data_IF_625694295220
#
_entry.id   IF_625694295220
#
_cell.length_a   1.000
_cell.length_b   1.000
_cell.length_c   1.000
_cell.angle_alpha   90.00
_cell.angle_beta   90.00
_cell.angle_gamma   90.00
#
_symmetry.space_group_name_H-M   'P 1'
#
loop_
_entity.id
_entity.type
_entity.pdbx_description
1 polymer ?
#
# COMPACT_ATOMS: atom_id res chain seq x y z
N UNK A 1 13.26 -26.99 -21.92
CA UNK A 1 13.12 -26.82 -23.21
C UNK A 1 12.74 -25.78 -23.43
N UNK A 2 12.98 -24.97 -24.33
CA UNK A 2 12.97 -23.33 -24.29
C UNK A 2 11.42 -23.12 -24.78
N UNK A 3 10.88 -22.15 -24.41
CA UNK A 3 9.57 -21.60 -24.46
C UNK A 3 9.36 -21.27 -25.97
N UNK A 4 10.26 -21.86 -26.71
CA UNK A 4 9.94 -20.82 -28.11
C UNK A 4 9.98 -21.89 -29.52
N UNK A 5 9.65 -22.75 -29.10
CA UNK A 5 9.25 -24.16 -30.23
C UNK A 5 7.73 -24.13 -29.88
N UNK A 6 6.80 -23.29 -30.79
CA UNK A 6 5.24 -23.27 -31.19
C UNK A 6 4.72 -23.73 -32.17
N UNK A 7 4.31 -24.79 -33.05
CA UNK A 7 4.01 -25.29 -33.88
C UNK A 7 3.12 -23.93 -34.53
N UNK A 8 3.06 -23.41 -35.34
CA UNK A 8 1.55 -22.51 -35.91
C UNK A 8 0.46 -23.68 -36.45
N UNK A 9 -0.71 -23.28 -35.92
CA UNK A 9 -1.74 -24.20 -36.28
C UNK A 9 -2.51 -24.01 -37.67
N UNK A 10 -3.02 -24.65 -38.17
CA UNK A 10 -3.64 -24.27 -39.24
C UNK A 10 -5.01 -24.19 -39.04
N UNK A 11 -5.71 -23.44 -40.25
CA UNK A 11 -7.12 -22.47 -40.31
C UNK A 11 -8.16 -23.95 -39.76
N UNK A 12 -8.24 -25.10 -39.98
CA UNK A 12 -8.78 -25.88 -39.32
C UNK A 12 -8.83 -26.08 -37.94
N UNK A 13 -7.44 -26.30 -37.44
CA UNK A 13 -7.35 -26.23 -35.69
C UNK A 13 -7.84 -25.55 -35.19
N UNK A 14 -7.62 -23.98 -35.52
CA UNK A 14 -8.38 -23.19 -35.01
C UNK A 14 -9.87 -22.76 -35.39
N UNK A 15 -10.43 -23.07 -36.34
CA UNK A 15 -11.90 -23.57 -35.92
C UNK A 15 -12.60 -24.59 -35.40
N UNK A 16 -11.42 -25.64 -35.11
CA UNK A 16 -12.17 -26.63 -34.18
C UNK A 16 -11.99 -26.25 -32.59
N UNK A 17 -11.11 -25.68 -32.66
CA UNK A 17 -10.50 -25.14 -31.33
C UNK A 17 -11.63 -24.18 -30.85
N UNK A 18 -11.71 -23.29 -31.74
CA UNK A 18 -13.32 -21.87 -31.57
C UNK A 18 -14.14 -22.68 -31.33
N UNK A 19 -15.51 -23.88 -31.93
CA UNK A 19 -16.24 -24.37 -32.15
C UNK A 19 -15.97 -25.51 -30.91
N UNK A 20 -14.68 -26.25 -29.98
CA UNK A 20 -14.65 -26.47 -28.84
C UNK A 20 -14.91 -25.70 -27.49
N UNK A 21 -14.43 -24.46 -28.14
CA UNK A 21 -14.82 -23.44 -26.73
C UNK A 21 -16.44 -23.02 -26.64
N UNK A 22 -17.14 -22.99 -27.76
CA UNK A 22 -18.30 -22.83 -27.95
C UNK A 22 -19.28 -23.89 -27.35
N UNK A 23 -18.61 -24.74 -27.58
CA UNK A 23 -19.52 -26.07 -27.06
C UNK A 23 -19.57 -26.44 -25.44
N UNK A 24 -18.17 -25.91 -25.15
CA UNK A 24 -17.13 -25.73 -23.51
C UNK A 24 -18.48 -24.73 -22.83
N UNK A 25 -18.58 -23.86 -23.56
CA UNK A 25 -19.47 -22.40 -22.59
C UNK A 25 -20.74 -22.56 -22.79
N UNK A 26 -21.25 -23.43 -23.69
CA UNK A 26 -22.98 -23.80 -23.91
C UNK A 26 -23.10 -24.97 -22.67
N UNK A 27 -22.07 -26.00 -22.15
CA UNK A 27 -22.15 -27.35 -21.20
C UNK A 27 -21.56 -26.09 -19.79
N UNK A 28 -21.50 -25.12 -19.90
CA UNK A 28 -20.85 -24.26 -18.73
C UNK A 28 -22.26 -23.78 -18.16
N UNK A 29 -22.65 -22.89 -19.28
CA UNK A 29 -24.58 -22.40 -18.66
C UNK A 29 -25.48 -23.40 -18.81
N UNK A 30 -25.63 -24.53 -19.09
CA UNK A 30 -26.68 -25.54 -18.52
C UNK A 30 -26.10 -26.36 -17.39
N UNK A 31 -24.73 -26.35 -16.77
CA UNK A 31 -24.56 -26.81 -15.70
C UNK A 31 -24.75 -25.42 -14.73
N UNK A 32 -24.71 -24.55 -14.68
CA UNK A 32 -24.91 -23.29 -13.79
C UNK A 32 -26.08 -22.97 -13.44
N UNK A 33 -27.39 -23.19 -14.91
CA UNK A 33 -28.52 -23.29 -14.53
C UNK A 33 -28.99 -24.53 -13.57
N UNK A 34 -28.98 -25.18 -13.98
CA UNK A 34 -28.83 -26.51 -12.79
C UNK A 34 -28.57 -26.06 -11.56
N UNK A 35 -27.15 -26.16 -11.53
CA UNK A 35 -26.78 -25.79 -10.17
C UNK A 35 -27.95 -24.49 -9.00
N UNK A 36 -28.02 -23.42 -9.82
CA UNK A 36 -29.02 -22.82 -9.76
C UNK A 36 -30.35 -23.21 -9.02
N UNK A 37 -30.99 -23.88 -9.79
CA UNK A 37 -31.99 -24.64 -9.37
C UNK A 37 -32.08 -25.35 -8.01
N UNK A 38 -30.46 -25.85 -7.89
CA UNK A 38 -30.41 -26.44 -6.82
C UNK A 38 -29.81 -25.83 -5.25
N UNK A 39 -29.73 -24.55 -6.03
CA UNK A 39 -29.18 -23.72 -4.84
C UNK A 39 -30.59 -22.63 -4.35
N UNK A 40 -31.39 -22.41 -5.34
CA UNK A 40 -32.49 -21.81 -4.96
C UNK A 40 -33.78 -22.62 -4.11
N UNK A 41 -33.44 -24.16 -4.37
CA UNK A 41 -34.25 -24.94 -3.63
C UNK A 41 -33.44 -25.15 -2.07
N UNK A 42 -32.57 -24.59 -1.86
CA UNK A 42 -31.73 -24.79 -0.09
C UNK A 42 -32.48 -23.76 0.39
N UNK A 43 -32.75 -23.86 1.66
CA UNK A 43 -33.21 -22.85 2.74
C UNK A 43 -31.79 -22.00 3.16
N UNK A 44 -32.04 -20.71 2.92
CA UNK A 44 -31.00 -19.48 3.01
C UNK A 44 -31.21 -19.28 4.24
N UNK A 45 -29.78 -18.63 5.03
CA UNK A 45 -29.47 -17.76 6.04
C UNK A 45 -30.30 -16.39 6.27
N UNK A 46 -31.78 -16.16 6.25
CA UNK A 46 -32.43 -15.08 5.93
C UNK A 46 -31.87 -13.78 6.83
N UNK A 47 -30.96 -13.93 7.94
CA UNK A 47 -30.36 -13.10 9.26
C UNK A 47 -29.11 -12.61 8.58
N UNK A 48 -28.16 -13.19 7.55
CA UNK A 48 -27.40 -13.03 7.20
C UNK A 48 -26.95 -11.87 6.03
N UNK A 49 -26.14 -10.89 5.69
CA UNK A 49 -26.39 -9.89 4.43
C UNK A 49 -24.93 -10.95 3.72
N UNK A 50 -25.09 -10.75 2.93
CA UNK A 50 -23.55 -11.81 2.02
C UNK A 50 -22.80 -10.22 0.68
N UNK A 51 -22.61 -9.50 1.90
CA UNK A 51 -21.72 -8.25 1.41
C UNK A 51 -20.47 -8.51 1.96
N UNK A 52 -19.66 -7.28 1.34
CA UNK A 52 -18.59 -7.19 1.64
C UNK A 52 -18.34 -6.11 2.80
N UNK A 53 -17.37 -6.41 3.10
CA UNK A 53 -17.13 -4.63 4.18
C UNK A 53 -17.49 -3.35 3.73
N UNK A 54 -17.07 -3.26 2.31
CA UNK A 54 -17.29 -1.97 1.58
C UNK A 54 -19.02 -1.88 1.36
N UNK A 55 -19.71 -2.75 1.82
CA UNK A 55 -21.29 -2.71 1.60
C UNK A 55 -21.52 -3.77 0.06
N UNK A 56 -20.81 -4.07 -0.79
CA UNK A 56 -20.67 -4.37 -1.97
C UNK A 56 -21.66 -5.78 -2.08
N UNK A 57 -22.77 -6.24 -2.36
CA UNK A 57 -23.24 -8.02 -3.16
C UNK A 57 -22.30 -8.40 -3.67
N UNK A 58 -22.29 -9.88 -2.85
CA UNK A 58 -20.88 -10.97 -3.16
C UNK A 58 -21.98 -12.07 -3.87
N UNK A 59 -21.60 -12.53 -4.80
CA UNK A 59 -22.41 -13.22 -5.43
C UNK A 59 -21.92 -14.82 -4.97
N UNK A 60 -22.93 -15.64 -4.77
CA UNK A 60 -22.57 -17.18 -4.80
C UNK A 60 -21.39 -17.87 -4.95
N UNK A 61 -21.40 -17.83 -6.33
CA UNK A 61 -20.54 -18.75 -7.18
C UNK A 61 -20.11 -17.66 -8.70
N UNK A 62 -18.57 -17.56 -8.65
CA UNK A 62 -17.98 -17.33 -9.89
C UNK A 62 -17.36 -17.93 -10.76
N UNK A 63 -17.53 -17.83 -12.36
CA UNK A 63 -17.41 -18.60 -12.98
C UNK A 63 -16.55 -17.93 -14.11
N UNK A 64 -15.77 -18.68 -15.18
CA UNK A 64 -15.53 -18.57 -16.35
C UNK A 64 -16.15 -17.45 -16.86
N UNK A 65 -17.60 -17.61 -16.85
CA UNK A 65 -18.48 -16.38 -17.65
C UNK A 65 -18.42 -15.12 -17.01
N UNK A 66 -18.49 -14.95 -15.42
CA UNK A 66 -17.89 -14.13 -15.27
C UNK A 66 -17.16 -12.64 -15.62
N UNK A 67 -15.78 -13.58 -16.27
CA UNK A 67 -14.88 -13.17 -17.45
C UNK A 67 -15.27 -12.59 -18.82
N UNK A 68 -16.19 -13.09 -19.82
CA UNK A 68 -16.77 -13.32 -20.65
C UNK A 68 -16.11 -12.54 -21.42
N UNK A 69 -16.56 -11.36 -20.80
CA UNK A 69 -16.68 -9.50 -21.58
C UNK A 69 -15.42 -8.96 -21.03
N UNK A 70 -14.52 -9.34 -20.57
CA UNK A 70 -13.53 -8.43 -20.15
C UNK A 70 -11.98 -8.56 -21.06
N UNK A 71 -11.29 -7.58 -20.31
CA UNK A 71 -10.09 -7.84 -21.64
C UNK A 71 -9.19 -9.16 -21.27
N UNK A 72 -8.58 -9.61 -22.12
CA UNK A 72 -7.79 -10.45 -22.22
C UNK A 72 -7.00 -10.39 -21.41
N UNK A 73 -6.02 -12.04 -20.91
CA UNK A 73 -5.17 -12.32 -20.04
C UNK A 73 -4.12 -11.56 -20.51
N UNK A 74 -3.66 -11.27 -21.57
CA UNK A 74 -1.85 -10.29 -21.66
C UNK A 74 -2.51 -8.53 -21.26
N UNK A 75 -3.49 -8.35 -21.12
CA UNK A 75 -4.25 -6.63 -21.01
C UNK A 75 -4.88 -6.68 -19.61
N UNK A 76 -5.61 -7.44 -18.96
CA UNK A 76 -6.12 -7.56 -17.99
C UNK A 76 -4.88 -8.19 -16.40
N UNK A 77 -4.39 -8.94 -16.45
CA UNK A 77 -3.53 -9.72 -15.88
C UNK A 77 -1.88 -9.91 -16.68
N UNK A 78 -1.24 -9.80 -17.26
CA UNK A 78 0.11 -10.28 -18.19
C UNK A 78 0.70 -11.15 -17.06
N UNK A 79 2.19 -10.55 -16.97
CA UNK A 79 3.21 -11.38 -15.91
C UNK A 79 3.71 -10.06 -14.97
N UNK A 80 3.80 -10.84 -13.96
CA UNK A 80 4.71 -9.65 -12.80
C UNK A 80 5.41 -8.94 -13.42
N UNK A 81 5.84 -7.92 -12.62
CA UNK A 81 6.99 -7.05 -13.22
C UNK A 81 6.89 -6.19 -14.97
N UNK A 82 5.76 -6.35 -15.38
CA UNK A 82 5.30 -6.03 -16.67
C UNK A 82 4.25 -5.20 -16.54
N UNK A 83 3.90 -4.11 -18.10
CA UNK A 83 2.58 -3.37 -17.84
C UNK A 83 1.02 -4.77 -17.90
N UNK A 84 0.52 -4.23 -17.04
CA UNK A 84 0.18 -3.41 -16.69
C UNK A 84 0.24 -3.61 -14.90
N UNK A 85 1.15 -4.30 -14.51
CA UNK A 85 1.23 -4.78 -13.26
C UNK A 85 0.80 -5.38 -11.82
N UNK A 86 -0.33 -5.66 -12.64
CA UNK A 86 -1.39 -6.15 -11.84
C UNK A 86 -1.10 -7.39 -10.74
N UNK A 87 -0.18 -8.02 -11.46
CA UNK A 87 0.09 -9.34 -10.86
C UNK A 87 1.56 -9.28 -10.21
N UNK A 88 1.42 -7.65 -9.51
CA UNK A 88 2.85 -7.11 -8.86
C UNK A 88 4.01 -6.42 -9.31
N UNK A 89 4.37 -5.35 -9.05
CA UNK A 89 5.72 -4.18 -9.51
C UNK A 89 6.85 -4.94 -10.16
N UNK A 90 7.12 -5.93 -9.49
CA UNK A 90 8.53 -6.54 -9.90
C UNK A 90 8.26 -8.04 -10.62
N UNK A 91 9.45 -8.67 -10.86
CA UNK A 91 9.56 -9.81 -12.47
C UNK A 91 9.85 -11.22 -11.12
N UNK A 92 10.02 -11.29 -10.13
CA UNK A 92 10.54 -11.89 -9.09
C UNK A 92 10.10 -12.09 -7.96
N UNK A 93 9.17 -10.67 -7.72
CA UNK A 93 8.68 -10.62 -6.30
C UNK A 93 9.10 -10.90 -4.99
N UNK A 94 8.57 -11.45 -3.87
CA UNK A 94 9.03 -12.38 -2.75
C UNK A 94 9.91 -13.79 -3.18
N UNK A 95 10.15 -14.12 -4.02
CA UNK A 95 11.14 -15.03 -4.30
C UNK A 95 12.42 -14.70 -4.38
N UNK A 96 12.93 -13.59 -4.61
CA UNK A 96 14.47 -13.05 -4.84
C UNK A 96 14.43 -11.82 -3.28
N UNK A 97 13.02 -11.41 -2.96
CA UNK A 97 13.34 -10.22 -1.72
C UNK A 97 11.73 -10.29 -1.20
N UNK A 98 12.06 -10.41 0.10
CA UNK A 98 10.66 -10.46 0.97
C UNK A 98 10.38 -8.93 0.54
N UNK A 99 9.07 -8.96 1.52
CA UNK A 99 8.59 -7.40 1.56
C UNK A 99 9.99 -6.75 3.22
N UNK A 100 9.50 -5.18 3.32
CA UNK A 100 9.89 -4.94 4.22
C UNK A 100 9.46 -5.17 5.54
N UNK A 101 9.61 -5.62 6.86
CA UNK A 101 8.51 -5.88 7.83
C UNK A 101 9.45 -4.26 8.55
N UNK A 102 8.26 -3.63 8.57
CA UNK A 102 8.40 -2.22 8.82
C UNK A 102 7.25 -1.55 9.93
N UNK A 103 7.23 -2.05 11.33
CA UNK A 103 6.76 -1.62 12.69
C UNK A 103 6.88 -0.45 12.68
N UNK A 104 5.74 0.85 12.80
CA UNK A 104 6.02 1.80 13.51
C UNK A 104 6.70 1.82 14.91
N UNK A 105 7.01 2.67 14.91
CA UNK A 105 7.87 3.10 16.47
C UNK A 105 8.03 4.43 16.42
N UNK A 106 7.97 5.13 17.77
CA UNK A 106 8.29 6.73 18.20
C UNK A 106 7.23 6.50 19.36
N UNK A 107 7.49 7.23 20.68
CA UNK A 107 7.06 7.24 21.75
C UNK A 107 8.43 8.12 22.61
N UNK A 108 7.61 8.89 23.58
CA UNK A 108 8.76 9.61 24.38
C UNK A 108 9.62 10.35 23.95
N UNK A 109 10.84 10.69 24.22
CA UNK A 109 11.83 11.09 23.70
C UNK A 109 12.39 10.44 22.35
N UNK A 110 13.39 10.90 21.78
CA UNK A 110 14.01 10.21 20.81
C UNK A 110 14.93 9.09 21.30
N UNK A 111 15.62 8.95 22.57
CA UNK A 111 16.53 8.26 23.42
C UNK A 111 16.01 7.05 23.20
N UNK A 112 14.73 7.16 24.01
CA UNK A 112 13.52 5.87 24.15
C UNK A 112 13.27 5.38 22.76
N UNK A 113 12.38 6.30 21.89
CA UNK A 113 12.49 5.89 20.64
C UNK A 113 13.40 4.75 19.95
N UNK A 114 14.99 5.48 20.26
CA UNK A 114 16.07 4.65 19.41
C UNK A 114 16.56 3.84 19.89
N UNK A 115 16.03 3.53 21.80
CA UNK A 115 16.19 2.39 21.98
C UNK A 115 14.90 1.55 21.75
N UNK A 116 14.27 1.65 21.28
CA UNK A 116 12.83 0.55 20.56
C UNK A 116 13.56 0.54 19.48
N UNK A 117 13.96 1.26 17.95
CA UNK A 117 14.77 0.72 16.96
C UNK A 117 15.62 0.01 16.96
N UNK A 118 16.43 -0.22 18.14
CA UNK A 118 17.51 -1.07 18.16
C UNK A 118 16.90 -2.55 18.60
N UNK A 119 15.69 -2.29 19.23
CA UNK A 119 15.37 -3.68 19.89
C UNK A 119 14.65 -4.32 18.82
N UNK A 120 13.99 -3.44 17.63
CA UNK A 120 13.46 -4.23 16.76
C UNK A 120 13.89 -4.54 15.96
N UNK A 121 15.09 -3.80 15.07
CA UNK A 121 16.40 -4.48 14.89
C UNK A 121 16.68 -5.87 14.85
N UNK A 122 16.90 -5.78 16.13
CA UNK A 122 17.65 -6.99 16.84
C UNK A 122 16.30 -7.89 16.72
N UNK A 123 15.27 -8.19 16.63
CA UNK A 123 14.23 -9.02 16.94
C UNK A 123 14.03 -9.67 15.13
N UNK A 124 14.51 -9.01 13.72
CA UNK A 124 14.24 -8.90 12.55
C UNK A 124 13.96 -8.02 11.91
N UNK A 125 13.38 -6.73 12.46
CA UNK A 125 12.92 -5.76 11.74
C UNK A 125 13.94 -5.35 10.12
N UNK A 126 12.90 -5.37 9.48
CA UNK A 126 14.06 -5.06 8.16
C UNK A 126 14.00 -3.11 7.53
N UNK A 127 13.51 -2.39 8.54
CA UNK A 127 12.78 -0.79 8.17
C UNK A 127 12.54 0.00 9.11
N UNK A 128 13.06 1.00 9.33
CA UNK A 128 12.61 1.92 10.51
C UNK A 128 11.44 2.47 9.80
N UNK A 129 10.28 2.71 10.96
CA UNK A 129 9.01 3.57 10.40
C UNK A 129 9.04 4.28 11.97
N UNK A 130 9.15 5.89 11.90
CA UNK A 130 9.16 6.76 12.54
C UNK A 130 7.50 7.52 12.83
N UNK A 131 7.01 7.17 14.26
CA UNK A 131 5.84 8.09 14.24
C UNK A 131 6.33 9.37 15.08
N UNK A 132 6.12 10.64 15.07
CA UNK A 132 6.33 12.01 15.66
C UNK A 132 4.35 12.12 16.43
N UNK A 133 5.45 12.77 17.51
CA UNK A 133 4.27 13.11 18.44
C UNK A 133 3.46 14.53 17.96
N UNK A 134 2.48 14.77 18.15
CA UNK A 134 1.66 15.70 17.74
C UNK A 134 1.95 17.34 17.42
N UNK A 135 2.69 17.77 18.41
CA UNK A 135 3.13 19.17 18.46
C UNK A 135 4.43 18.64 17.02
N UNK A 136 5.25 17.97 17.03
CA UNK A 136 6.23 17.90 15.86
C UNK A 136 4.96 17.33 14.20
N UNK A 137 4.08 16.56 14.73
CA UNK A 137 3.29 16.41 13.01
C UNK A 137 2.32 18.07 12.97
N UNK A 138 1.79 18.93 13.98
CA UNK A 138 1.63 20.06 13.98
C UNK A 138 2.65 21.40 13.42
N UNK A 139 4.06 21.30 13.42
CA UNK A 139 5.02 22.17 13.34
C UNK A 139 5.37 22.86 14.66
N UNK A 140 5.17 22.46 16.07
CA UNK A 140 5.50 23.14 16.97
C UNK A 140 6.77 22.64 17.71
N UNK A 141 7.32 23.54 18.67
CA UNK A 141 8.12 23.04 19.41
C UNK A 141 7.25 22.45 20.49
N UNK A 142 8.02 21.57 21.24
CA UNK A 142 7.90 21.11 22.70
C UNK A 142 7.33 21.73 23.91
N UNK A 143 7.93 23.03 23.73
CA UNK A 143 7.99 24.28 24.42
C UNK A 143 6.58 25.34 23.98
N UNK A 144 6.29 25.09 23.18
CA UNK A 144 5.36 25.95 22.04
C UNK A 144 3.60 26.16 23.13
N UNK A 145 3.16 27.08 23.72
CA UNK A 145 1.58 26.75 24.56
C UNK A 145 0.68 25.72 24.28
N UNK A 146 1.04 25.12 22.84
CA UNK A 146 -0.33 24.01 22.18
C UNK A 146 0.27 22.85 22.53
N UNK A 147 1.70 22.93 22.41
CA UNK A 147 2.58 21.18 22.98
C UNK A 147 1.70 20.68 24.13
N UNK A 148 1.43 21.44 25.17
CA UNK A 148 1.14 21.24 26.30
C UNK A 148 0.26 20.25 26.52
N UNK A 149 0.71 18.76 26.81
CA UNK A 149 0.32 17.50 27.15
C UNK A 149 -0.01 16.66 26.33
N UNK A 150 0.78 16.73 25.41
CA UNK A 150 1.07 16.53 23.66
C UNK A 150 1.61 15.82 23.64
N UNK A 151 3.09 16.49 24.25
CA UNK A 151 4.72 16.16 23.92
C UNK A 151 5.21 14.35 23.85
N UNK A 152 5.79 13.85 23.23
CA UNK A 152 6.03 12.55 23.15
C UNK A 152 5.18 11.49 23.54
N UNK A 153 4.17 12.06 23.56
CA UNK A 153 2.39 11.13 23.65
C UNK A 153 2.11 9.82 22.88
N UNK A 154 1.75 10.45 21.38
CA UNK A 154 1.45 9.71 20.59
C UNK A 154 2.60 9.55 19.83
N UNK A 155 3.72 9.74 19.63
CA UNK A 155 5.18 9.41 18.90
C UNK A 155 6.46 10.19 19.22
N UNK A 156 7.30 10.35 18.96
CA UNK A 156 8.52 10.68 19.57
C UNK A 156 8.29 12.42 19.28
N UNK A 157 9.18 13.15 20.16
CA UNK A 157 9.43 14.41 20.43
C UNK A 157 10.03 15.29 19.20
N UNK A 158 10.13 15.68 18.53
CA UNK A 158 11.50 16.22 17.71
C UNK A 158 11.46 17.57 16.99
N UNK A 159 11.87 18.56 17.69
CA UNK A 159 11.88 20.06 17.60
C UNK A 159 13.36 20.51 17.42
N UNK A 160 14.03 19.84 17.14
CA UNK A 160 15.41 20.26 16.61
C UNK A 160 16.33 19.16 15.69
N UNK A 161 17.24 19.44 14.89
CA UNK A 161 18.44 18.57 14.23
C UNK A 161 19.04 17.96 15.47
N UNK A 162 18.89 18.36 16.94
CA UNK A 162 19.69 17.18 17.80
C UNK A 162 19.12 16.58 18.33
N UNK A 163 17.49 16.53 18.15
CA UNK A 163 16.87 15.21 18.31
C UNK A 163 16.99 14.27 17.32
N UNK A 164 17.06 14.51 16.19
CA UNK A 164 17.19 13.90 15.09
C UNK A 164 18.15 13.38 15.32
N UNK A 165 19.69 13.71 15.76
CA UNK A 165 20.72 12.95 16.04
C UNK A 165 20.57 11.60 16.72
N UNK A 166 19.91 12.43 18.10
CA UNK A 166 19.53 11.25 18.92
C UNK A 166 18.76 10.11 18.69
N UNK A 167 17.97 10.38 17.87
CA UNK A 167 16.71 9.65 17.16
C UNK A 167 17.51 8.15 16.44
N UNK A 168 18.42 8.52 15.56
CA UNK A 168 19.45 8.20 14.92
C UNK A 168 20.55 7.48 15.47
N UNK A 169 21.03 7.55 16.88
CA UNK A 169 22.53 7.36 17.00
C UNK A 169 23.00 5.92 17.46
N UNK A 170 23.95 5.81 16.60
CA UNK A 170 24.09 4.38 16.49
C UNK A 170 23.16 3.32 15.48
N UNK A 171 23.07 4.01 14.51
CA UNK A 171 22.16 3.39 13.80
C UNK A 171 22.89 3.91 12.20
N UNK A 172 23.15 2.63 11.19
CA UNK A 172 23.57 3.06 10.48
C UNK A 172 22.73 3.53 9.00
N UNK A 173 22.67 4.65 8.89
CA UNK A 173 21.64 5.27 7.65
C UNK A 173 21.56 4.83 6.68
N UNK A 174 23.00 4.98 5.70
CA UNK A 174 23.41 4.14 5.14
C UNK A 174 22.93 2.31 4.92
N UNK A 175 22.84 1.77 5.88
CA UNK A 175 22.06 0.25 5.87
C UNK A 175 20.66 0.19 6.30
N UNK A 176 20.56 1.08 6.61
CA UNK A 176 18.50 0.92 7.27
C UNK A 176 17.87 2.15 6.46
N UNK A 177 16.56 1.37 5.62
CA UNK A 177 15.51 2.05 4.97
C UNK A 177 14.68 2.80 6.01
N UNK A 178 14.69 4.37 6.11
CA UNK A 178 14.09 4.60 7.42
C UNK A 178 12.60 5.45 6.52
N UNK A 179 11.50 5.25 7.46
CA UNK A 179 10.38 5.89 6.88
C UNK A 179 10.00 6.99 8.12
N UNK A 180 9.14 8.22 7.53
CA UNK A 180 9.05 9.06 8.51
C UNK A 180 7.45 9.85 8.20
N UNK A 181 6.79 9.03 9.21
CA UNK A 181 4.94 9.69 9.31
C UNK A 181 4.82 11.36 9.58
N UNK A 182 5.38 11.94 8.78
CA UNK A 182 5.23 13.56 8.88
C UNK A 182 4.80 13.88 7.60
N UNK A 183 3.69 14.87 7.70
CA UNK A 183 3.38 15.52 6.50
C UNK A 183 3.74 17.11 6.33
N UNK A 184 2.51 17.56 7.59
CA UNK A 184 2.32 19.30 7.42
C UNK A 184 4.04 20.08 7.22
N UNK A 185 4.85 19.58 8.86
CA UNK A 185 6.06 19.91 8.27
C UNK A 185 7.04 19.41 7.74
N UNK A 186 7.01 18.18 6.67
CA UNK A 186 7.84 16.99 6.18
C UNK A 186 8.74 17.81 5.91
N UNK A 187 9.04 18.74 4.92
CA UNK A 187 10.37 19.26 4.52
C UNK A 187 11.57 19.42 5.44
N UNK A 188 10.88 20.14 6.82
CA UNK A 188 11.94 20.63 7.76
C UNK A 188 12.60 19.17 8.18
N UNK A 189 11.67 18.04 8.70
CA UNK A 189 11.95 16.74 9.44
C UNK A 189 13.08 16.02 8.37
N UNK A 190 12.60 16.28 7.10
CA UNK A 190 13.32 15.29 5.83
C UNK A 190 14.89 16.35 6.08
N UNK A 191 14.74 17.68 5.77
CA UNK A 191 16.23 18.43 6.51
C UNK A 191 16.47 17.90 7.72
N UNK A 192 16.41 18.09 8.66
CA UNK A 192 17.08 17.19 9.72
C UNK A 192 17.12 15.48 9.50
N UNK A 193 16.96 14.69 8.88
CA UNK A 193 17.21 13.46 8.64
C UNK A 193 18.06 13.24 7.97
N UNK A 194 18.27 14.44 6.88
CA UNK A 194 19.77 14.45 5.83
C UNK A 194 20.77 14.87 6.47
N UNK A 195 20.51 16.15 7.27
CA UNK A 195 21.46 16.72 7.97
C UNK A 195 22.15 15.41 8.90
N UNK A 196 21.51 15.02 9.77
CA UNK A 196 21.43 13.79 11.06
C UNK A 196 22.87 12.77 9.84
N UNK A 197 22.22 12.25 8.80
CA UNK A 197 22.86 11.51 7.99
C UNK A 197 24.04 12.00 7.80
N UNK A 198 24.42 13.46 7.40
CA UNK A 198 25.64 13.76 6.60
C UNK A 198 26.71 14.01 8.43
N UNK A 199 26.25 13.96 9.18
CA UNK A 199 26.35 14.03 10.30
C UNK A 199 27.48 12.87 10.76
N UNK A 200 27.00 11.68 10.80
CA UNK A 200 27.25 10.52 10.36
C UNK A 200 28.26 10.16 9.47
N UNK A 201 28.42 10.83 8.36
CA UNK A 201 29.42 10.85 7.57
C UNK A 201 28.42 9.89 6.16
N UNK A 202 27.31 9.62 5.88
CA UNK A 202 26.48 9.86 5.21
C UNK A 202 25.71 10.36 4.21
N UNK A 203 26.47 10.30 2.36
CA UNK A 203 25.90 11.11 1.88
C UNK A 203 24.23 10.98 1.27
N UNK A 204 23.48 12.06 1.40
CA UNK A 204 22.16 12.00 0.93
C UNK A 204 21.94 11.14 -0.14
N UNK A 205 22.86 10.50 -1.30
CA UNK A 205 22.76 9.89 -2.63
C UNK A 205 22.20 8.71 -1.93
N UNK A 206 22.83 8.22 -1.16
CA UNK A 206 22.88 6.86 -0.20
C UNK A 206 21.51 6.43 0.53
N UNK A 207 20.80 7.49 1.27
CA UNK A 207 19.42 7.66 1.79
C UNK A 207 18.67 6.46 1.61
N UNK A 208 18.01 5.60 1.72
CA UNK A 208 16.76 4.62 1.64
C UNK A 208 15.49 4.98 2.49
N UNK A 209 14.65 5.25 1.61
CA UNK A 209 13.71 5.59 2.95
C UNK A 209 12.37 6.44 1.95
N UNK A 210 11.24 6.86 2.89
CA UNK A 210 10.45 7.47 3.09
C UNK A 210 9.47 8.38 3.23
N UNK A 211 9.08 10.13 2.81
CA UNK A 211 8.74 10.78 3.99
C UNK A 211 7.39 10.52 3.51
N UNK A 212 5.99 10.41 4.13
CA UNK A 212 4.89 10.41 4.05
C UNK A 212 4.20 11.44 3.06
N UNK A 213 4.32 12.83 3.48
CA UNK A 213 4.78 13.91 2.73
C UNK A 213 3.36 14.35 1.65
N UNK A 214 1.72 13.68 2.05
CA UNK A 214 0.78 13.76 1.73
C UNK A 214 -0.43 14.40 2.40
N UNK A 215 -0.46 15.93 1.93
CA UNK A 215 -1.18 16.87 2.69
C UNK A 215 -2.65 16.74 1.80
N UNK A 216 -2.62 16.36 0.89
CA UNK A 216 -3.92 15.93 0.23
C UNK A 216 -4.92 15.23 1.57
N UNK A 217 -4.64 14.06 1.53
CA UNK A 217 -5.38 12.97 2.83
C UNK A 217 -5.20 13.97 3.86
N UNK A 218 -4.30 14.73 5.08
CA UNK A 218 -4.17 15.56 5.74
C UNK A 218 -5.77 15.94 5.86
N UNK A 219 -5.60 17.07 5.00
CA UNK A 219 -7.36 17.61 5.01
C UNK A 219 -8.90 16.83 5.16
N UNK A 220 -8.22 15.62 4.14
CA UNK A 220 -9.69 14.55 3.90
C UNK A 220 -10.36 14.11 5.37
N UNK A 221 -9.05 13.51 6.02
CA UNK A 221 -8.90 12.51 6.99
C UNK A 221 -7.96 12.85 8.28
N UNK A 222 -6.19 13.06 8.13
CA UNK A 222 -5.92 12.69 9.06
C UNK A 222 -5.72 13.70 9.84
N UNK A 223 -6.03 15.07 9.66
CA UNK A 223 -6.05 16.29 10.23
C UNK A 223 -4.30 16.76 10.83
N UNK A 224 -3.75 16.43 10.29
CA UNK A 224 -2.77 16.88 10.53
C UNK A 224 -1.34 18.05 9.25
N UNK A 225 -2.26 19.13 9.35
CA UNK A 225 -1.41 20.35 8.78
C UNK A 225 -1.31 21.34 9.28
N UNK A 226 -0.15 22.11 8.48
CA UNK A 226 0.21 23.46 8.78
C UNK A 226 -0.14 24.45 8.11
N UNK A 227 -0.29 24.58 6.37
CA UNK A 227 -0.56 25.60 5.82
C UNK A 227 -1.81 25.18 5.09
N UNK A 228 -2.04 26.08 4.48
CA UNK A 228 -3.31 26.00 3.51
C UNK A 228 -2.82 25.05 1.98
N UNK A 229 -3.84 24.42 1.07
CA UNK A 229 -3.66 23.60 0.40
C UNK A 229 -2.44 24.15 -0.65
N UNK A 230 -2.66 25.32 -1.23
CA UNK A 230 -1.60 25.36 -2.93
C UNK A 230 -0.02 25.71 -1.74
N UNK A 231 0.33 26.43 -0.75
CA UNK A 231 1.35 26.50 -0.30
C UNK A 231 2.20 24.89 -0.03
N UNK A 232 1.31 24.12 0.98
CA UNK A 232 1.34 22.75 1.25
C UNK A 232 2.29 21.78 -0.65
N UNK A 233 1.23 22.18 -1.38
CA UNK A 233 1.13 21.58 -2.23
C UNK A 233 2.54 21.93 -2.99
N UNK A 234 3.32 23.07 -2.82
CA UNK A 234 4.13 23.67 -3.81
C UNK A 234 5.41 23.16 -3.12
N UNK A 235 5.49 23.03 -1.70
CA UNK A 235 6.56 22.22 -0.56
C UNK A 235 6.99 21.04 -1.02
N UNK A 236 5.74 19.98 -1.40
CA UNK A 236 5.55 19.04 -2.27
C UNK A 236 6.52 19.09 -3.17
N UNK A 237 6.27 19.43 -3.93
CA UNK A 237 6.83 20.02 -5.41
C UNK A 237 8.60 20.30 -5.33
N UNK A 238 9.05 21.45 -4.44
CA UNK A 238 10.10 21.12 -3.94
C UNK A 238 10.73 20.74 -3.44
N UNK A 239 10.34 19.21 -2.65
CA UNK A 239 10.80 17.93 -2.06
C UNK A 239 10.98 17.06 -3.41
N UNK A 240 9.85 17.28 -4.39
CA UNK A 240 10.34 16.56 -5.66
C UNK A 240 11.64 16.61 -6.65
N UNK A 241 11.73 18.12 -6.67
CA UNK A 241 12.70 18.59 -7.44
C UNK A 241 13.58 18.32 -6.93
N UNK A 242 13.92 18.20 -5.48
CA UNK A 242 15.37 18.39 -5.08
C UNK A 242 15.51 16.95 -4.79
N UNK A 243 14.84 15.99 -4.34
CA UNK A 243 14.65 14.75 -4.18
C UNK A 243 16.01 13.55 -5.26
N UNK A 244 15.14 14.59 -6.25
CA UNK A 244 15.57 13.60 -7.95
C UNK A 244 16.65 13.77 -8.19
N UNK A 245 17.45 14.92 -7.46
CA UNK A 245 18.83 15.25 -8.15
C UNK A 245 19.72 14.29 -6.72
N UNK A 246 19.57 14.67 -5.55
CA UNK A 246 20.24 14.65 -4.33
C UNK A 246 20.24 13.27 -3.41
N UNK A 247 18.59 12.91 -3.45
CA UNK A 247 18.32 11.30 -3.13
C UNK A 247 17.96 10.71 -3.77
N UNK A 248 18.43 10.01 -4.74
CA UNK A 248 17.83 8.69 -6.12
C UNK A 248 17.28 7.34 -5.05
N UNK A 249 17.55 7.42 -3.97
CA UNK A 249 17.09 6.61 -3.71
C UNK A 249 16.03 6.46 -2.33
N UNK A 250 15.69 7.98 -1.99
CA UNK A 250 14.52 7.88 -1.08
C UNK A 250 12.84 8.23 -2.07
N UNK A 251 12.04 7.96 -1.27
CA UNK A 251 10.98 8.42 -1.87
C UNK A 251 10.02 9.24 -1.21
N UNK A 252 10.13 10.57 -1.95
CA UNK A 252 9.55 11.88 -1.61
C UNK A 252 8.35 11.96 -1.42
N UNK A 253 7.63 11.57 -1.01
CA UNK A 253 6.36 10.83 -1.25
C UNK A 253 5.49 9.62 -0.93
N UNK A 254 4.79 9.38 0.24
CA UNK A 254 3.86 8.11 0.05
C UNK A 254 2.38 8.57 0.38
N UNK A 255 1.62 8.98 -1.07
CA UNK A 255 0.63 8.58 -1.70
C UNK A 255 -0.70 8.00 -1.04
N UNK A 256 -1.17 8.35 0.20
CA UNK A 256 -2.05 7.37 1.38
C UNK A 256 -3.43 6.88 1.16
N UNK A 257 -4.16 6.35 1.01
CA UNK A 257 -5.25 5.59 1.55
C UNK A 257 -4.76 5.15 3.16
N UNK A 258 -4.77 4.85 3.65
CA UNK A 258 -4.81 4.06 5.16
C UNK A 258 -5.63 4.82 5.95
N UNK A 259 -4.80 6.54 6.03
CA UNK A 259 -6.29 6.86 6.88
C UNK A 259 -7.51 7.49 6.36
N UNK A 260 -7.92 7.53 4.70
CA UNK A 260 -9.11 7.78 4.32
C UNK A 260 -9.84 6.36 4.45
N UNK A 261 -9.34 5.57 4.91
CA UNK A 261 -10.62 4.24 5.14
C UNK A 261 -10.02 4.27 6.25
N UNK A 262 -9.20 4.07 7.26
CA UNK A 262 -9.17 4.07 8.87
C UNK A 262 -10.65 5.60 9.37
N UNK A 263 -10.53 6.56 8.28
CA UNK A 263 -12.13 7.55 8.96
C UNK A 263 -13.55 6.74 8.25
N UNK A 264 -13.57 5.60 7.32
CA UNK A 264 -14.42 4.93 6.99
C UNK A 264 -15.34 4.84 5.55
N UNK A 265 -13.84 5.44 4.98
CA UNK A 265 -13.97 5.30 3.83
C UNK A 265 -14.34 3.49 2.90
N UNK A 266 -15.25 3.47 1.99
CA UNK A 266 -15.18 2.23 1.76
C UNK A 266 -13.74 1.86 0.50
N UNK A 267 -13.59 0.63 0.22
CA UNK A 267 -12.28 0.46 -0.31
C UNK A 267 -12.13 0.70 -1.95
N UNK A 268 -13.18 1.04 -2.47
CA UNK A 268 -13.33 1.78 -3.77
C UNK A 268 -13.15 3.52 -3.42
N UNK A 269 -13.77 4.00 -2.41
CA UNK A 269 -13.59 5.37 -2.38
C UNK A 269 -11.93 5.87 -1.61
N UNK A 270 -11.30 4.73 -0.73
CA UNK A 270 -9.57 4.85 -0.72
C UNK A 270 -9.23 4.84 -1.96
N UNK A 271 -9.08 3.21 -2.79
CA UNK A 271 -8.51 3.56 -4.08
C UNK A 271 -8.70 4.87 -4.96
N UNK A 272 -9.71 5.06 -4.68
CA UNK A 272 -10.29 6.65 -6.36
C UNK A 272 -9.70 7.74 -5.25
N UNK A 273 -9.76 7.99 -4.31
CA UNK A 273 -9.16 9.01 -3.86
C UNK A 273 -8.07 9.33 -3.68
N UNK A 274 -7.03 7.98 -3.41
CA UNK A 274 -5.83 7.84 -3.01
C UNK A 274 -4.73 7.88 -4.44
N UNK A 275 -5.41 7.55 -5.33
CA UNK A 275 -5.24 7.61 -6.71
C UNK A 275 -5.36 8.97 -7.10
N UNK A 276 -6.34 9.78 -6.86
CA UNK A 276 -6.68 10.80 -7.30
C UNK A 276 -6.06 12.20 -6.86
N UNK A 277 -5.44 11.45 -5.75
CA UNK A 277 -4.54 12.40 -4.82
C UNK A 277 -3.31 12.52 -5.63
N UNK A 278 -2.40 11.36 -5.91
CA UNK A 278 -1.45 10.51 -7.01
C UNK A 278 -1.39 11.54 -8.20
N UNK A 279 -2.61 11.58 -8.65
CA UNK A 279 -3.10 12.48 -10.05
C UNK A 279 -2.47 13.41 -9.93
N UNK A 280 -3.13 14.57 -9.13
CA UNK A 280 -2.70 15.82 -8.78
C UNK A 280 -1.31 15.82 -8.21
N UNK A 281 -0.88 14.88 -7.56
CA UNK A 281 0.95 15.29 -7.18
C UNK A 281 1.29 15.17 -8.47
N UNK A 282 1.48 14.15 -9.38
CA UNK A 282 1.82 14.18 -10.80
C UNK A 282 1.60 15.40 -11.86
N UNK A 283 0.36 15.90 -11.69
CA UNK A 283 0.46 16.95 -12.65
C UNK A 283 1.12 18.52 -11.74
N UNK A 284 1.13 18.76 -10.91
CA UNK A 284 1.86 19.76 -9.98
C UNK A 284 3.03 19.44 -10.50
N UNK A 285 3.95 18.26 -10.36
CA UNK A 285 5.06 18.32 -10.71
C UNK A 285 5.51 18.47 -12.52
N UNK A 286 4.92 18.23 -13.30
CA UNK A 286 4.73 18.41 -14.85
C UNK A 286 3.98 19.60 -14.78
N UNK A 287 3.48 20.98 -14.02
CA UNK A 287 2.84 21.87 -13.98
C UNK A 287 4.30 22.78 -13.82
N UNK A 288 4.90 22.19 -12.51
CA UNK A 288 6.33 23.60 -12.71
C UNK A 288 7.42 22.84 -13.50
N UNK A 289 7.40 21.56 -14.07
CA UNK A 289 7.83 21.50 -15.18
C UNK A 289 9.31 20.70 -15.40
N UNK A 290 8.87 19.87 -13.99
CA UNK A 290 9.60 18.79 -14.31
C UNK A 290 9.24 17.38 -15.09
N UNK A 291 10.19 16.85 -15.66
CA UNK A 291 10.13 15.54 -16.89
C UNK A 291 9.09 14.46 -15.64
N UNK A 292 8.41 13.92 -16.01
CA UNK A 292 7.19 13.11 -15.23
C UNK A 292 8.62 11.42 -15.30
N UNK A 293 9.42 11.62 -15.88
CA UNK A 293 10.07 10.17 -15.63
C UNK A 293 11.50 10.51 -14.67
N UNK A 294 11.69 11.73 -14.21
CA UNK A 294 12.67 12.30 -13.51
C UNK A 294 11.98 12.06 -12.04
N UNK A 295 10.73 11.94 -11.30
CA UNK A 295 10.23 12.35 -10.19
C UNK A 295 9.25 10.81 -9.73
N UNK A 296 8.63 10.40 -10.75
CA UNK A 296 7.31 9.26 -10.39
C UNK A 296 7.93 8.06 -9.84
N UNK A 297 9.67 7.64 -10.80
CA UNK A 297 9.80 5.84 -10.34
C UNK A 297 9.77 6.18 -8.75
N UNK A 298 9.64 7.66 -7.88
CA UNK A 298 10.06 7.64 -6.56
C UNK A 298 8.68 7.69 -5.93
N UNK A 299 7.56 8.15 -6.32
CA UNK A 299 6.70 8.18 -5.75
C UNK A 299 6.47 6.80 -5.55
N UNK A 300 5.27 6.36 -3.89
CA UNK A 300 5.02 5.68 -3.34
C UNK A 300 3.70 5.47 -3.00
N UNK A 301 3.50 4.44 -2.57
CA UNK A 301 1.50 4.94 -1.95
C UNK A 301 2.02 3.71 -0.48
N UNK A 302 0.78 4.32 0.59
CA UNK A 302 0.35 3.48 1.22
C UNK A 302 -1.52 3.40 1.40
N UNK A 303 -1.51 1.82 1.67
CA UNK A 303 -2.77 1.47 1.55
C UNK A 303 -3.28 0.70 3.33
N UNK A 304 -4.54 0.95 3.53
CA UNK A 304 -5.16 -0.22 4.48
C UNK A 304 -5.36 -1.53 4.16
N UNK A 305 -5.97 -2.28 5.27
CA UNK A 305 -5.49 -3.32 4.83
C UNK A 305 -6.76 -4.08 6.32
N UNK A 306 -7.72 -4.08 5.53
CA UNK A 306 -9.13 -4.42 6.61
C UNK A 306 -9.51 -5.65 6.46
N UNK A 307 -10.45 -6.26 6.69
CA UNK A 307 -11.09 -7.10 7.47
C UNK A 307 -11.35 -8.75 5.98
N UNK A 308 -12.13 -7.59 4.64
CA UNK A 308 -12.34 -8.18 3.73
C UNK A 308 -11.23 -8.71 3.07
N UNK A 309 -10.81 -10.17 3.27
CA UNK A 309 -9.59 -10.55 2.90
C UNK A 309 -9.62 -10.30 1.39
N UNK A 310 -10.84 -11.14 0.84
CA UNK A 310 -10.28 -10.46 -1.19
C UNK A 310 -10.84 -8.98 -1.64
N UNK A 311 -11.66 -8.26 -1.11
CA UNK A 311 -11.44 -7.26 -1.22
C UNK A 311 -10.29 -6.62 -0.81
N UNK A 312 -9.20 -6.91 0.00
CA UNK A 312 -8.17 -5.85 0.01
C UNK A 312 -7.37 -6.39 -1.07
N UNK A 313 -7.42 -7.41 -1.13
CA UNK A 313 -6.31 -8.41 -2.21
C UNK A 313 -6.62 -7.91 -3.73
N UNK A 314 -7.97 -7.69 -4.06
CA UNK A 314 -8.48 -7.21 -5.26
C UNK A 314 -7.92 -5.36 -5.66
N UNK A 315 -8.16 -5.10 -4.25
CA UNK A 315 -7.58 -3.50 -4.17
C UNK A 315 -6.28 -2.69 -4.40
N UNK A 316 -5.46 -4.01 -4.42
CA UNK A 316 -3.76 -4.24 -4.71
C UNK A 316 -3.48 -4.14 -5.80
N UNK A 317 -4.71 -5.24 -6.39
CA UNK A 317 -4.54 -5.06 -7.73
C UNK A 317 -5.18 -4.50 -8.91
N UNK A 318 -6.06 -3.93 -8.88
CA UNK A 318 -6.54 -2.89 -9.09
C UNK A 318 -5.89 -1.68 -9.14
N UNK A 319 -5.36 -1.04 -8.03
CA UNK A 319 -4.29 0.24 -8.00
C UNK A 319 -2.96 -0.01 -8.52
N UNK A 320 -2.43 -0.78 -9.20
CA UNK A 320 -1.72 -0.57 -9.70
C UNK A 320 -2.15 -0.82 -11.30
N UNK A 321 -3.34 -1.79 -11.86
CA UNK A 321 -3.47 -1.57 -12.99
C UNK A 321 -4.04 -0.19 -13.20
N UNK A 322 -4.91 0.41 -12.55
CA UNK A 322 -5.26 2.35 -12.66
C UNK A 322 -4.23 3.06 -12.97
N UNK A 323 -2.99 2.86 -11.97
CA UNK A 323 -1.94 3.42 -12.05
C UNK A 323 -0.84 3.20 -13.56
N UNK A 324 -0.18 2.49 -13.44
CA UNK A 324 -0.10 1.92 -14.63
C UNK A 324 -0.36 2.51 -16.03
N UNK A 325 -1.64 2.69 -16.18
CA UNK A 325 -2.55 3.26 -17.30
C UNK A 325 -2.65 4.46 -17.28
N UNK A 326 -3.07 5.12 -16.43
CA UNK A 326 -3.10 6.86 -16.06
C UNK A 326 -1.34 6.91 -16.79
N UNK A 327 -0.55 6.47 -15.72
CA UNK A 327 0.96 7.05 -15.93
C UNK A 327 0.98 7.12 -17.26
N UNK A 328 1.07 5.96 -18.37
CA UNK A 328 1.56 5.90 -19.83
C UNK A 328 0.42 6.20 -20.58
N UNK A 329 -0.57 6.70 -20.53
CA UNK A 329 -2.29 6.83 -21.71
C UNK A 329 -1.98 8.42 -21.15
N UNK A 330 -2.17 8.82 -20.03
CA UNK A 330 -2.94 10.21 -19.78
C UNK A 330 -1.52 11.44 -19.80
N UNK A 331 -0.54 10.67 -18.66
CA UNK A 331 0.39 11.70 -18.74
C UNK A 331 1.47 11.45 -19.41
N UNK A 332 1.40 10.23 -20.66
CA UNK A 332 2.47 9.87 -21.39
C UNK A 332 4.12 9.53 -21.05
N UNK A 333 4.07 8.89 -20.04
CA UNK A 333 4.91 8.33 -19.02
C UNK A 333 6.09 7.54 -20.04
N UNK A 334 7.50 7.57 -20.23
CA UNK A 334 8.26 6.52 -21.13
C UNK A 334 8.62 5.31 -20.14
N UNK A 335 9.70 5.70 -19.03
CA UNK A 335 9.94 4.77 -18.19
C UNK A 335 8.93 4.11 -17.49
N UNK A 336 9.23 2.55 -17.77
CA UNK A 336 8.77 1.56 -16.74
C UNK A 336 8.35 1.67 -15.50
N UNK A 337 9.30 2.34 -14.63
CA UNK A 337 9.53 2.82 -13.33
C UNK A 337 8.03 3.59 -12.78
N UNK A 338 7.79 4.61 -14.45
CA UNK A 338 7.18 5.46 -13.72
C UNK A 338 5.31 4.65 -13.38
N UNK A 339 5.40 3.77 -14.53
CA UNK A 339 3.87 3.10 -14.36
C UNK A 339 3.74 2.03 -12.39
N UNK A 340 5.10 2.00 -12.25
CA UNK A 340 4.63 0.84 -11.32
C UNK A 340 4.91 1.05 -9.95
N UNK A 341 3.52 1.33 -9.59
CA UNK A 341 2.71 1.27 -8.05
C UNK A 341 3.58 0.44 -6.97
N UNK A 342 4.31 0.97 -6.45
CA UNK A 342 5.11 0.42 -5.30
C UNK A 342 4.55 0.63 -3.83
N UNK A 343 3.62 0.20 -2.74
CA UNK A 343 2.88 0.39 -1.55
C UNK A 343 3.70 -0.15 -0.42
N UNK A 344 3.83 0.57 0.72
CA UNK A 344 3.58 -0.06 1.91
C UNK A 344 1.89 -0.23 2.55
N UNK A 345 1.96 -0.89 3.17
CA UNK A 345 0.05 -1.41 3.71
C UNK A 345 0.52 -1.52 5.49
N UNK A 346 -0.83 -1.46 5.78
CA UNK A 346 -0.73 -1.33 7.45
C UNK A 346 -1.90 -1.54 7.54
N UNK A 347 -1.84 -2.94 8.58
CA UNK A 347 -3.22 -3.62 9.16
C UNK A 347 -4.39 -2.39 9.37
N UNK A 348 -5.91 -2.75 8.92
CA UNK A 348 -6.66 -1.70 9.62
C UNK A 348 -6.84 -2.03 11.13
N UNK A 349 -6.48 -0.28 11.92
CA UNK A 349 -6.37 -0.22 13.22
C UNK A 349 -7.77 0.09 13.83
N UNK A 350 -9.07 0.48 12.48
CA UNK A 350 -10.36 0.65 13.28
C UNK A 350 -11.22 -0.68 13.25
N UNK A 351 -10.32 -1.87 12.52
CA UNK A 351 -11.19 -2.92 12.85
C UNK A 351 -10.73 -3.60 13.84
N UNK A 352 -9.66 -3.34 15.31
CA UNK A 352 -9.21 -3.91 16.31
C UNK A 352 -10.30 -3.58 17.70
N UNK A 353 -10.09 -4.40 18.28
CA UNK A 353 -10.96 -4.26 19.70
C UNK A 353 -10.26 -4.31 20.71
N UNK A 354 -10.84 -3.64 21.28
CA UNK A 354 -10.37 -3.52 23.36
C UNK A 354 -10.89 -4.24 24.05
N UNK A 355 -11.76 -5.20 24.01
CA UNK A 355 -12.25 -6.43 24.54
C UNK A 355 -11.53 -7.16 24.02
N UNK A 356 -10.83 -8.24 25.05
CA UNK A 356 -10.33 -9.47 24.50
C UNK A 356 -9.19 -9.35 23.37
N UNK A 357 -8.19 -8.81 23.95
CA UNK A 357 -7.27 -8.05 22.87
C UNK A 357 -6.29 -9.47 21.83
N UNK A 358 -6.38 -9.97 22.50
CA UNK A 358 -5.59 -10.99 22.16
C UNK A 358 -6.52 -11.89 21.00
N UNK A 359 -7.74 -11.39 20.09
CA UNK A 359 -8.09 -11.66 19.29
C UNK A 359 -7.79 -10.92 17.47
N UNK A 360 -7.43 -9.92 17.89
CA UNK A 360 -6.69 -8.07 17.28
C UNK A 360 -5.81 -9.24 16.48
N UNK A 361 -4.56 -10.54 17.08
CA UNK A 361 -3.72 -11.33 16.69
C UNK A 361 -4.24 -11.95 15.26
N UNK A 362 -5.44 -12.70 15.63
CA UNK A 362 -5.89 -13.41 14.73
C UNK A 362 -6.07 -12.57 13.26
N UNK A 363 -7.22 -11.35 13.48
CA UNK A 363 -7.47 -10.55 12.38
C UNK A 363 -6.32 -9.60 11.90
N UNK A 364 -5.32 -9.33 12.75
CA UNK A 364 -3.86 -9.10 11.93
C UNK A 364 -3.20 -9.75 11.28
N UNK A 365 -3.30 -11.12 11.35
CA UNK A 365 -3.02 -12.26 10.87
C UNK A 365 -3.75 -12.21 9.55
N UNK A 366 -4.80 -12.00 9.19
CA UNK A 366 -5.56 -12.17 8.15
C UNK A 366 -5.35 -10.94 7.29
N UNK A 367 -5.49 -9.85 8.11
CA UNK A 367 -5.52 -8.63 7.15
C UNK A 367 -3.53 -8.98 7.17
N UNK A 368 -2.62 -9.11 7.27
CA UNK A 368 -1.22 -9.15 6.40
C UNK A 368 -0.67 -10.13 5.64
N UNK A 369 -1.72 -11.09 5.88
CA UNK A 369 -2.07 -12.58 4.51
C UNK A 369 -2.77 -11.77 3.38
N UNK A 370 -3.82 -10.72 3.44
CA UNK A 370 -4.15 -10.42 2.39
C UNK A 370 -3.23 -9.39 1.72
N UNK A 371 -2.82 -8.48 2.75
CA UNK A 371 -1.92 -7.57 2.40
C UNK A 371 -0.39 -8.22 1.74
N UNK A 372 -0.11 -9.62 1.72
CA UNK A 372 1.15 -10.34 1.25
C UNK A 372 0.79 -10.94 0.02
N UNK A 373 -0.73 -11.14 -0.13
CA UNK A 373 -0.87 -11.68 -1.18
C UNK A 373 -1.40 -10.86 -2.61
N UNK A 374 -1.77 -9.39 -1.94
CA UNK A 374 -2.04 -8.28 -2.85
C UNK A 374 -0.73 -7.91 -3.48
N UNK A 375 0.27 -8.29 -2.74
CA UNK A 375 1.88 -8.07 -2.97
C UNK A 375 2.93 -6.59 -3.38
N UNK A 376 2.04 -6.55 -1.76
CA UNK A 376 2.77 -5.13 -0.37
C UNK A 376 4.13 -4.95 -0.98
N UNK A 377 5.23 -3.86 -1.09
CA UNK A 377 6.30 -3.76 -0.91
C UNK A 377 7.02 -3.85 0.94
N UNK A 378 5.71 -3.00 1.71
CA UNK A 378 6.63 -3.11 3.14
C UNK A 378 5.73 -2.99 3.67
N UNK A 379 5.28 -3.88 5.03
CA UNK A 379 3.75 -4.17 6.05
C UNK A 379 4.21 -3.54 7.44
N UNK A 380 3.66 -2.57 7.68
CA UNK A 380 2.86 -2.94 9.11
C UNK A 380 1.94 -3.68 9.64
N UNK A 381 2.45 -4.54 10.23
CA UNK A 381 1.12 -5.36 11.25
C UNK A 381 1.40 -4.63 12.91
N UNK A 382 0.04 -4.51 12.95
CA UNK A 382 -0.55 -3.82 14.47
C UNK A 382 -0.88 -4.41 15.43
N UNK A 383 -0.58 -3.97 16.72
CA UNK A 383 -0.14 -4.79 17.93
C UNK A 383 -1.46 -5.24 18.32
N UNK A 384 -1.96 -6.09 18.89
CA UNK A 384 -2.63 -6.74 19.92
C UNK A 384 -3.53 -5.18 20.30
N UNK A 385 -2.92 -4.73 21.25
CA UNK A 385 -2.68 -3.68 22.20
C UNK A 385 -3.37 -2.31 21.77
N UNK A 386 -3.41 -2.08 20.38
CA UNK A 386 -3.73 -0.62 19.41
C UNK A 386 -4.72 -0.39 19.88
N UNK A 387 -6.10 -0.43 20.57
CA UNK A 387 -7.00 0.68 20.84
C UNK A 387 -6.93 0.61 22.17
N UNK A 388 -5.92 0.64 23.09
CA UNK A 388 -5.63 0.64 24.24
C UNK A 388 -4.09 1.80 24.94
N UNK A 389 -3.36 1.41 24.17
CA UNK A 389 -2.42 2.37 23.98
C UNK A 389 -1.18 2.39 22.51
N UNK A 390 -0.47 2.73 22.72
CA UNK A 390 1.17 2.24 21.72
C UNK A 390 1.54 1.06 22.23
N UNK A 391 2.23 0.37 21.56
CA UNK A 391 2.60 -1.26 21.57
C UNK A 391 3.53 -1.22 22.69
N UNK A 392 3.64 -2.10 23.69
CA UNK A 392 4.48 -2.80 24.36
C UNK A 392 5.56 -3.85 23.59
N UNK A 393 6.52 -4.04 23.81
CA UNK A 393 7.23 -4.77 23.19
C UNK A 393 7.14 -6.26 23.31
N UNK A 394 6.12 -7.24 24.40
CA UNK A 394 5.48 -8.04 23.99
C UNK A 394 4.50 -7.99 22.76
N UNK A 395 3.28 -6.96 22.91
CA UNK A 395 2.66 -7.05 21.88
C UNK A 395 3.35 -6.75 20.36
N UNK A 396 4.19 -5.74 19.96
CA UNK A 396 5.14 -5.44 18.94
C UNK A 396 5.74 -6.76 18.29
N UNK A 397 6.41 -7.43 19.09
CA UNK A 397 7.02 -8.96 18.82
C UNK A 397 6.02 -9.69 18.28
N UNK A 398 4.63 -9.94 18.92
CA UNK A 398 3.84 -10.99 18.29
C UNK A 398 3.65 -9.68 16.61
N UNK A 399 3.48 -8.74 16.88
CA UNK A 399 3.33 -8.31 15.33
C UNK A 399 3.77 -8.81 14.18
N UNK A 400 5.54 -8.36 14.60
CA UNK A 400 6.75 -8.87 13.99
C UNK A 400 6.65 -9.91 13.68
N UNK A 401 6.18 -11.16 14.45
CA UNK A 401 6.62 -12.28 13.83
C UNK A 401 5.02 -13.08 13.60
N UNK A 402 3.89 -12.61 13.44
CA UNK A 402 3.09 -12.56 12.66
C UNK A 402 3.34 -12.25 10.83
N UNK A 403 4.26 -11.26 10.40
CA UNK A 403 5.12 -11.25 9.52
C UNK A 403 5.83 -12.40 8.92
N UNK A 404 6.89 -12.50 9.98
CA UNK A 404 7.75 -13.68 9.78
C UNK A 404 7.09 -15.40 9.87
N UNK A 405 6.07 -15.59 10.24
CA UNK A 405 5.20 -16.51 9.97
C UNK A 405 4.69 -17.04 8.50
N UNK A 406 4.53 -14.97 8.17
CA UNK A 406 4.51 -15.83 6.69
C UNK A 406 5.09 -15.68 5.85
N UNK A 407 6.19 -14.99 6.29
CA UNK A 407 7.46 -15.03 5.22
C UNK A 407 8.46 -16.36 5.09
N UNK A 408 8.20 -16.93 6.21
CA UNK A 408 9.37 -18.50 6.49
C UNK A 408 8.63 -19.48 6.21
N UNK A 409 7.26 -19.65 6.83
CA UNK A 409 6.75 -20.77 7.49
C UNK A 409 5.27 -21.30 6.60
N UNK A 410 4.93 -20.36 6.05
CA UNK A 410 3.68 -20.43 4.99
C UNK A 410 3.65 -21.28 3.40
N UNK A 411 4.75 -20.91 3.02
CA UNK A 411 5.54 -21.14 1.20
C UNK A 411 4.51 -20.12 0.82
N UNK A 412 3.99 -19.21 1.07
CA UNK A 412 3.11 -17.87 0.67
C UNK A 412 4.31 -17.07 -0.56
N UNK A 413 5.80 -16.83 -0.11
CA UNK A 413 6.58 -15.86 -1.05
C UNK A 413 7.01 -17.07 -1.74
N UNK A 414 6.77 -17.94 -1.75
CA UNK A 414 6.90 -19.10 -3.20
C UNK A 414 6.81 -18.65 -4.15
N UNK A 415 5.15 -17.96 -5.06
CA UNK A 415 4.42 -18.09 -5.83
C UNK A 415 4.14 -16.46 -5.52
N UNK A 416 4.43 -16.17 -7.12
CA UNK A 416 4.11 -15.03 -7.66
C UNK A 416 2.64 -14.44 -7.56
N UNK A 417 1.83 -14.00 -7.16
CA UNK A 417 0.33 -13.67 -7.19
C UNK A 417 -0.77 -15.01 -7.19
N UNK A 418 -0.62 -15.85 -6.50
CA UNK A 418 -0.84 -17.04 -6.46
C UNK A 418 -2.34 -17.26 -6.37
N UNK A 419 -2.88 -15.97 -6.61
CA UNK A 419 -4.80 -15.87 -6.25
C UNK A 419 -4.93 -15.66 -7.88
N UNK A 420 -4.10 -15.34 -8.58
CA UNK A 420 -4.04 -15.22 -10.02
C UNK A 420 -4.98 -16.36 -10.99
N UNK A 421 -6.25 -15.67 -11.41
CA UNK A 421 -6.90 -16.44 -12.52
C UNK A 421 -8.33 -17.06 -11.15
N UNK A 422 -8.06 -16.76 -10.16
CA UNK A 422 -9.68 -17.12 -9.72
C UNK A 422 -10.78 -16.19 -9.48
N UNK A 423 -12.02 -16.60 -10.38
CA UNK A 423 -12.75 -15.67 -10.96
C UNK A 423 -13.12 -14.74 -10.10
N UNK A 424 -13.93 -14.59 -9.27
CA UNK A 424 -14.26 -14.01 -8.53
C UNK A 424 -12.95 -12.98 -8.23
N UNK A 425 -11.73 -13.09 -7.59
CA UNK A 425 -10.95 -12.14 -7.30
C UNK A 425 -10.82 -11.26 -8.71
N UNK A 426 -10.39 -12.05 -10.09
CA UNK A 426 -10.35 -11.33 -11.05
C UNK A 426 -11.99 -10.82 -11.35
N UNK A 427 -12.74 -11.00 -11.34
CA UNK A 427 -14.16 -9.80 -10.84
C UNK A 427 -14.11 -9.14 -10.24
N UNK A 428 -13.72 -9.25 -9.20
CA UNK A 428 -13.57 -8.05 -8.12
C UNK A 428 -12.64 -7.25 -8.38
N UNK A 429 -11.49 -7.54 -8.54
CA UNK A 429 -10.38 -6.32 -9.25
C UNK A 429 -10.84 -5.44 -10.62
N UNK A 430 -11.83 -6.20 -11.56
CA UNK A 430 -12.53 -5.25 -12.84
C UNK A 430 -13.28 -4.57 -12.02
N UNK A 431 -14.29 -4.86 -10.94
CA UNK A 431 -15.57 -4.06 -10.65
C UNK A 431 -14.44 -3.08 -9.88
N UNK A 432 -13.76 -3.13 -8.93
CA UNK A 432 -12.97 -2.15 -8.47
C UNK A 432 -12.30 -0.89 -9.43
N UNK A 433 -11.47 -1.81 -10.37
CA UNK A 433 -11.14 -0.19 -10.92
C UNK A 433 -12.14 0.01 -11.46
N UNK A 434 -13.34 -0.16 -12.68
CA UNK A 434 -14.72 0.06 -13.09
C UNK A 434 -15.04 1.07 -12.61
N UNK A 435 -15.33 0.69 -10.70
CA UNK A 435 -15.78 2.13 -9.99
C UNK A 435 -15.08 2.83 -9.67
N UNK A 436 -13.39 2.77 -9.37
CA UNK A 436 -12.73 3.99 -8.98
C UNK A 436 -12.23 5.02 -10.06
N UNK A 437 -12.49 4.11 -11.59
CA UNK A 437 -12.70 4.94 -12.62
C UNK A 437 -14.23 6.42 -13.29
N UNK A 438 -15.14 5.46 -12.22
CA UNK A 438 -16.58 6.34 -12.20
C UNK A 438 -16.15 7.34 -11.03
N UNK A 439 -15.83 7.10 -10.20
CA UNK A 439 -15.65 8.32 -8.91
C UNK A 439 -14.28 9.34 -9.42
N UNK A 440 -13.46 8.90 -10.32
CA UNK A 440 -12.56 9.87 -11.15
C UNK A 440 -13.12 10.85 -12.12
N UNK A 441 -13.94 10.58 -12.13
CA UNK A 441 -15.17 11.00 -13.44
C UNK A 441 -16.05 12.00 -12.86
N UNK A 442 -16.56 11.41 -11.63
CA UNK A 442 -17.48 12.59 -10.65
C UNK A 442 -16.79 13.35 -10.31
N UNK A 443 -15.28 13.41 -10.19
CA UNK A 443 -14.71 14.63 -8.98
C UNK A 443 -13.95 15.63 -10.39
N UNK A 444 -13.66 15.08 -11.86
CA UNK A 444 -13.33 16.00 -12.62
C UNK A 444 -14.93 16.68 -12.97
#
# INVERSE_FOLDING_TARGET
MSVTDREKLSATELRDRLSGKEDEIRKLRAALAEWEGAWAATPRRDDTLFTSVSGREVNPLYTPGDLEDGPGYLESLGFPGEFPFTRGPYSTMYRTRLWTMRQFAGFATAEETNQRYKYLLANGQTGLSVAFDFPTLMGYDSDHPRSLGEVGICGVAISSLADMETLFEGIPLDQVSVSMTINGPAIILFAFYVAAAEKQGVSAAKLRGTAQNDILKEYQAQHAWVFPPEPALRLIVDMFEWASEHTPKYNPISISGYHIREAGSTATQELAFTLGNGFEYVERGIARGLDIDSFAPRLSFFFDVHNDFFEEVAKFRAARRIWARHMKEKYGATNPDSWRLRTHAQTAGVSLTAQQPENNIVRVAYQALAAVLGGTQSLHTNSMDETLALPTEKAVRIALRTQQILAYETGIPNTMDPLAGSYYLESLTNQLESEAEEIFRQVE
#
